data_IF_985479882645
#
_entry.id   IF_985479882645
#
_cell.length_a   1.000
_cell.length_b   1.000
_cell.length_c   1.000
_cell.angle_alpha   90.00
_cell.angle_beta   90.00
_cell.angle_gamma   90.00
#
_symmetry.space_group_name_H-M   'P 1'
#
loop_
_entity.id
_entity.type
_entity.pdbx_description
1 polymer ?
#
# COMPACT_ATOMS: atom_id res chain seq x y z
N UNK A 1 -6.66 12.37 6.51
CA UNK A 1 -6.53 10.62 5.70
C UNK A 1 -6.13 11.27 4.53
N UNK A 2 -5.46 12.37 3.88
CA UNK A 2 -5.26 13.11 2.83
C UNK A 2 -6.06 12.93 1.88
N UNK A 3 -7.34 13.44 2.59
CA UNK A 3 -8.00 13.32 1.27
C UNK A 3 -8.94 12.09 0.98
N UNK A 4 -8.72 10.79 1.40
CA UNK A 4 -9.15 9.67 1.08
C UNK A 4 -10.63 9.40 1.87
N UNK A 5 -10.96 10.66 2.77
CA UNK A 5 -12.23 10.70 3.06
C UNK A 5 -13.83 11.31 2.55
N UNK A 6 -13.23 12.10 1.25
CA UNK A 6 -13.89 12.71 0.49
C UNK A 6 -13.47 12.41 -0.87
N UNK A 7 -12.03 12.28 -1.39
CA UNK A 7 -11.55 12.15 -2.62
C UNK A 7 -11.32 10.30 -2.71
N UNK A 8 -11.61 9.91 -3.73
CA UNK A 8 -11.36 8.61 -4.72
C UNK A 8 -9.74 8.36 -4.89
N UNK A 9 -8.60 8.68 -3.40
CA UNK A 9 -7.54 9.17 -4.03
C UNK A 9 -6.68 7.77 -3.08
N UNK A 10 -7.35 6.84 -3.02
CA UNK A 10 -6.78 5.33 -1.86
C UNK A 10 -5.59 4.91 -2.78
N UNK A 11 -5.02 4.87 -3.57
CA UNK A 11 -3.43 4.60 -3.93
C UNK A 11 -2.84 5.32 -3.99
N UNK A 12 -3.04 6.86 -3.84
CA UNK A 12 -1.75 7.90 -2.97
C UNK A 12 -1.74 7.92 -2.42
N UNK A 13 -2.66 7.77 -1.33
CA UNK A 13 -2.87 7.92 0.14
C UNK A 13 -1.92 6.37 0.62
N UNK A 14 -2.53 5.19 -0.07
CA UNK A 14 -1.78 4.14 0.53
C UNK A 14 -0.14 4.02 0.17
N UNK A 15 -0.01 4.67 -1.20
CA UNK A 15 1.07 4.95 -1.88
C UNK A 15 2.08 5.68 -0.39
N UNK A 16 1.63 6.78 0.16
CA UNK A 16 2.59 7.95 0.58
C UNK A 16 2.51 6.88 2.19
N UNK A 17 1.62 6.49 2.79
CA UNK A 17 1.41 5.79 3.79
C UNK A 17 2.66 4.51 3.69
N UNK A 18 2.97 4.28 2.77
CA UNK A 18 3.95 3.00 2.55
C UNK A 18 5.44 3.57 2.83
N UNK A 19 5.63 4.96 2.32
CA UNK A 19 6.71 5.58 2.28
C UNK A 19 6.91 6.14 3.98
N UNK A 20 6.12 6.24 4.71
CA UNK A 20 6.04 6.68 5.91
C UNK A 20 6.19 6.00 6.93
N UNK A 21 5.66 4.78 6.61
CA UNK A 21 5.72 3.23 7.02
C UNK A 21 7.30 2.68 6.91
N UNK A 22 8.02 2.81 5.90
CA UNK A 22 9.49 2.81 5.26
C UNK A 22 10.16 3.87 6.45
N UNK A 23 9.84 4.87 6.48
CA UNK A 23 10.67 6.18 7.11
C UNK A 23 10.44 5.69 8.81
N UNK A 24 9.44 4.91 9.16
CA UNK A 24 9.10 4.69 10.54
C UNK A 24 9.85 3.63 11.19
N UNK A 25 9.73 2.49 9.75
CA UNK A 25 10.87 1.17 10.20
C UNK A 25 12.38 1.73 9.96
N UNK A 26 12.95 2.83 9.25
CA UNK A 26 13.97 3.48 9.59
C UNK A 26 14.41 3.87 10.74
N UNK A 27 13.14 4.50 11.46
CA UNK A 27 13.55 5.46 12.82
C UNK A 27 13.36 6.54 12.54
N UNK A 28 12.57 7.21 11.70
CA UNK A 28 12.05 8.78 11.70
C UNK A 28 10.63 8.49 10.73
N UNK A 29 10.41 9.80 11.01
CA UNK A 29 9.18 10.03 11.01
C UNK A 29 9.08 11.27 9.04
N UNK A 30 8.40 10.84 8.20
CA UNK A 30 8.19 11.37 7.06
C UNK A 30 7.24 12.45 7.09
N UNK A 31 7.27 13.95 7.30
CA UNK A 31 6.30 14.63 7.13
C UNK A 31 6.28 14.86 5.61
N UNK A 32 4.64 14.63 5.63
CA UNK A 32 3.93 14.75 4.16
C UNK A 32 2.94 15.83 4.67
N UNK A 33 2.81 17.11 3.72
CA UNK A 33 2.03 18.35 3.65
C UNK A 33 0.85 17.68 2.87
N UNK A 34 -0.81 18.06 3.44
CA UNK A 34 -1.92 17.09 3.60
C UNK A 34 -2.21 17.26 1.57
N UNK A 35 -1.98 18.88 1.63
CA UNK A 35 -2.49 18.78 0.48
C UNK A 35 -1.84 18.01 -0.92
N UNK A 36 -0.40 17.77 -0.47
CA UNK A 36 0.65 17.21 -1.36
C UNK A 36 0.14 15.65 -2.48
N UNK A 37 -0.88 15.22 -1.59
CA UNK A 37 -1.18 13.94 -2.01
C UNK A 37 -2.72 13.88 -2.59
N UNK A 38 -3.29 14.84 -2.70
CA UNK A 38 -4.70 15.04 -3.86
C UNK A 38 -4.06 15.91 -4.72
N UNK A 39 -2.69 16.42 -4.53
CA UNK A 39 -2.01 16.97 -5.56
C UNK A 39 -1.30 16.14 -6.71
N UNK A 40 -0.90 15.24 -5.66
CA UNK A 40 -0.39 13.68 -6.36
C UNK A 40 -1.47 13.19 -7.25
N UNK A 41 -2.11 12.77 -6.54
CA UNK A 41 -3.21 11.89 -7.31
C UNK A 41 -4.13 12.89 -8.44
N UNK A 42 -4.04 13.64 -8.53
CA UNK A 42 -4.72 14.76 -9.63
C UNK A 42 -3.58 14.55 -10.93
N UNK A 43 -2.57 14.75 -10.47
CA UNK A 43 -1.46 14.48 -11.98
C UNK A 43 -1.14 13.35 -12.22
N UNK A 44 -1.83 12.13 -11.25
CA UNK A 44 -1.40 10.46 -11.69
C UNK A 44 -3.23 10.76 -13.08
N UNK A 45 -4.05 11.24 -12.74
CA UNK A 45 -5.04 11.12 -13.67
C UNK A 45 -5.69 12.37 -14.20
N UNK A 46 -4.54 12.84 -14.50
CA UNK A 46 -4.08 14.07 -15.69
C UNK A 46 -4.72 15.54 -15.30
N UNK A 47 -5.18 15.62 -13.98
CA UNK A 47 -5.41 16.89 -13.15
C UNK A 47 -7.40 17.64 -13.85
N UNK A 48 -8.22 16.66 -13.59
CA UNK A 48 -9.36 16.78 -13.52
C UNK A 48 -10.05 18.28 -13.07
N UNK A 49 -10.74 18.60 -13.64
CA UNK A 49 -11.47 19.89 -12.88
C UNK A 49 -12.04 19.60 -11.57
N UNK A 50 -12.67 18.93 -11.41
CA UNK A 50 -13.55 18.19 -10.19
C UNK A 50 -12.71 16.81 -9.65
N UNK A 51 -12.03 16.50 -9.04
CA UNK A 51 -11.42 15.30 -8.40
C UNK A 51 -12.54 14.44 -7.38
N UNK A 52 -13.75 15.19 -6.99
CA UNK A 52 -14.43 14.54 -6.41
C UNK A 52 -15.39 13.40 -7.41
N UNK A 53 -15.42 13.72 -8.58
CA UNK A 53 -16.04 13.35 -9.79
C UNK A 53 -15.55 12.01 -10.12
N UNK A 54 -14.06 11.86 -9.56
CA UNK A 54 -13.63 10.97 -10.18
C UNK A 54 -13.72 9.29 -9.84
N UNK A 55 -13.48 8.33 -10.74
CA UNK A 55 -12.94 6.57 -10.52
C UNK A 55 -11.38 6.07 -9.66
N UNK A 56 -11.33 7.32 -8.72
CA UNK A 56 -9.97 6.56 -8.42
C UNK A 56 -9.05 6.88 -9.39
N UNK A 57 -7.57 6.37 -9.32
CA UNK A 57 -6.45 6.16 -10.06
C UNK A 57 -6.05 4.54 -10.10
N UNK A 58 -5.44 3.90 -11.11
CA UNK A 58 -5.25 2.68 -11.53
C UNK A 58 -3.82 2.75 -10.70
N UNK A 59 -3.77 1.64 -9.90
CA UNK A 59 -2.30 1.45 -8.45
C UNK A 59 -1.14 1.53 -9.97
N UNK A 60 -1.46 0.90 -10.90
CA UNK A 60 0.25 0.53 -11.42
C UNK A 60 0.53 2.36 -12.66
N UNK A 61 -0.63 3.16 -12.91
CA UNK A 61 -0.46 4.38 -13.23
C UNK A 61 0.26 5.44 -12.28
N UNK A 62 -0.25 5.02 -10.52
CA UNK A 62 0.50 5.64 -9.91
C UNK A 62 1.92 5.60 -9.17
N UNK A 63 1.85 3.79 -10.13
CA UNK A 63 3.66 3.76 -9.30
C UNK A 63 4.50 4.38 -10.43
N UNK A 64 4.07 3.77 -11.80
CA UNK A 64 4.50 4.49 -13.49
C UNK A 64 4.73 6.23 -12.93
N UNK A 65 4.08 6.62 -12.54
CA UNK A 65 3.84 8.17 -11.83
C UNK A 65 5.21 8.65 -11.08
N UNK A 66 5.27 8.00 -10.06
CA UNK A 66 6.11 8.22 -8.75
C UNK A 66 7.35 7.58 -9.11
N UNK A 67 7.31 6.96 -10.06
CA UNK A 67 8.73 6.44 -10.64
C UNK A 67 9.31 7.02 -11.81
N UNK A 68 8.82 7.86 -12.32
CA UNK A 68 9.05 8.95 -13.13
C UNK A 68 8.79 10.56 -12.92
N UNK A 69 7.98 10.75 -12.49
CA UNK A 69 7.60 12.01 -12.29
C UNK A 69 8.23 12.46 -10.90
N UNK A 70 8.02 11.37 -9.82
CA UNK A 70 8.47 12.03 -8.92
C UNK A 70 6.85 11.75 -7.65
N UNK A 71 6.94 12.00 -6.69
CA UNK A 71 5.91 12.17 -5.19
C UNK A 71 6.69 13.02 -4.32
N UNK A 72 6.39 14.48 -4.73
CA UNK A 72 6.61 15.22 -3.68
C UNK A 72 6.52 15.17 -2.13
N UNK A 73 7.05 15.08 -1.63
CA UNK A 73 7.05 14.42 -0.18
C UNK A 73 7.77 15.80 0.71
N UNK A 74 7.22 16.48 1.09
CA UNK A 74 7.45 17.89 1.50
C UNK A 74 8.97 18.32 1.56
N UNK A 75 10.21 18.57 1.49
CA UNK A 75 11.23 19.18 1.28
C UNK A 75 11.62 18.35 -0.21
N UNK A 76 11.66 17.05 -0.18
CA UNK A 76 12.16 16.27 -1.11
C UNK A 76 10.99 15.66 -2.49
N UNK A 77 11.55 14.82 -3.25
CA UNK A 77 10.71 14.06 -4.20
C UNK A 77 11.27 12.58 -3.99
N UNK A 78 10.45 11.71 -4.24
CA UNK A 78 10.31 10.30 -4.00
C UNK A 78 10.37 9.77 -5.03
N UNK A 79 11.36 9.01 -5.43
CA UNK A 79 11.01 7.91 -7.00
C UNK A 79 11.34 7.10 -6.57
N UNK A 80 10.50 5.86 -6.59
CA UNK A 80 10.26 4.56 -6.09
C UNK A 80 10.48 3.77 -7.19
N UNK A 81 11.56 2.79 -7.29
CA UNK A 81 11.60 1.12 -7.97
C UNK A 81 9.95 0.06 -7.55
N UNK A 82 9.36 -0.72 -8.27
CA UNK A 82 8.53 -1.28 -7.63
C UNK A 82 8.23 -2.43 -8.69
N UNK A 83 8.13 -3.72 -8.15
CA UNK A 83 7.72 -4.63 -8.71
C UNK A 83 6.60 -5.39 -8.78
N UNK A 84 5.51 -6.03 -9.15
CA UNK A 84 4.73 -7.15 -9.13
C UNK A 84 5.29 -8.04 -8.08
N UNK A 85 4.43 -8.24 -6.79
CA UNK A 85 4.54 -9.93 -6.34
C UNK A 85 3.53 -11.00 -6.96
N UNK A 86 3.93 -11.73 -7.03
CA UNK A 86 2.62 -12.80 -7.00
C UNK A 86 1.37 -12.66 -5.98
N UNK A 87 0.54 -11.98 -6.35
CA UNK A 87 -0.88 -11.79 -5.54
C UNK A 87 -1.82 -13.71 -4.61
N UNK A 88 -1.53 -14.27 -5.60
CA UNK A 88 -2.02 -15.35 -4.72
C UNK A 88 -0.48 -16.62 -4.51
N UNK A 89 0.42 -15.74 -4.06
CA UNK A 89 1.75 -16.33 -3.50
C UNK A 89 1.51 -16.04 -1.97
N UNK A 90 1.37 -16.49 -1.09
CA UNK A 90 0.99 -16.03 0.24
C UNK A 90 2.82 -15.80 0.87
N UNK A 91 3.48 -16.98 0.45
CA UNK A 91 5.01 -16.63 0.71
C UNK A 91 5.38 -15.42 0.42
N UNK A 92 5.22 -14.81 -1.22
CA UNK A 92 5.42 -13.50 -1.87
C UNK A 92 5.18 -12.70 -1.18
N UNK A 93 4.23 -12.38 -0.75
CA UNK A 93 3.57 -11.45 0.02
C UNK A 93 4.11 -11.29 1.33
N UNK A 94 3.93 -12.29 2.17
CA UNK A 94 4.91 -12.42 3.40
C UNK A 94 6.26 -11.77 3.42
N UNK A 95 7.39 -12.00 1.88
CA UNK A 95 8.36 -12.04 1.90
C UNK A 95 8.86 -10.44 2.24
N UNK A 96 7.68 -9.85 0.72
CA UNK A 96 7.68 -8.68 0.11
C UNK A 96 7.45 -7.73 1.66
N UNK A 97 6.39 -7.95 2.44
CA UNK A 97 6.35 -7.26 3.75
C UNK A 97 7.43 -7.69 4.76
N UNK A 98 8.06 -8.37 4.64
CA UNK A 98 9.56 -8.56 5.68
C UNK A 98 10.94 -8.35 5.46
N UNK A 99 10.88 -8.49 3.93
CA UNK A 99 12.04 -7.83 3.06
C UNK A 99 12.04 -5.78 2.61
N UNK A 100 10.98 -5.90 2.36
CA UNK A 100 10.87 -4.33 1.40
C UNK A 100 9.93 -3.54 2.59
N UNK A 101 9.66 -4.31 3.55
CA UNK A 101 9.10 -3.53 4.90
C UNK A 101 7.36 -3.29 5.08
N UNK A 102 6.83 -2.82 3.66
CA UNK A 102 5.19 -2.83 3.64
C UNK A 102 5.21 -3.48 2.17
N UNK A 103 3.80 -4.36 1.97
CA UNK A 103 3.15 -4.25 0.94
C UNK A 103 2.59 -3.27 0.65
N UNK A 104 2.47 -2.49 -1.04
CA UNK A 104 1.09 -2.31 -1.15
C UNK A 104 0.26 -2.88 -2.44
N UNK A 105 -0.95 -2.88 -1.83
CA UNK A 105 -1.99 -3.98 -1.84
C UNK A 105 -3.66 -3.26 -2.64
N UNK A 106 -3.94 -3.73 -3.66
CA UNK A 106 -5.37 -3.86 -4.59
C UNK A 106 -6.09 -4.98 -4.12
N UNK A 107 -7.35 -4.49 -3.20
CA UNK A 107 -8.22 -5.75 -3.01
C UNK A 107 -9.62 -4.51 -3.59
N UNK A 108 -10.62 -6.00 -3.88
CA UNK A 108 -12.32 -5.94 -4.47
C UNK A 108 -12.88 -5.82 -3.13
N UNK A 109 -13.30 -4.83 -2.32
CA UNK A 109 -14.38 -4.95 -1.24
C UNK A 109 -15.49 -5.53 -1.42
N UNK A 110 -15.87 -5.92 -0.56
CA UNK A 110 -17.44 -6.76 -0.51
C UNK A 110 -18.45 -6.06 0.35
N UNK A 111 -19.71 -6.09 0.32
CA UNK A 111 -20.70 -5.44 0.93
C UNK A 111 -19.77 -5.82 2.85
N UNK A 112 -20.00 -6.74 3.16
CA UNK A 112 -19.49 -7.67 4.25
C UNK A 112 -18.14 -6.92 5.03
N UNK A 113 -17.31 -6.26 4.06
CA UNK A 113 -16.07 -5.46 4.83
C UNK A 113 -16.37 -4.19 5.06
N UNK A 114 -17.96 -3.59 4.69
CA UNK A 114 -18.11 -2.08 5.18
C UNK A 114 -18.63 -2.62 6.57
N UNK A 115 -19.03 -4.05 7.31
CA UNK A 115 -19.73 -3.51 7.96
C UNK A 115 -18.61 -3.19 9.59
N UNK A 116 -17.71 -2.66 9.61
CA UNK A 116 -16.95 -2.54 10.74
C UNK A 116 -16.53 -3.48 11.30
N UNK A 117 -16.47 -4.20 11.28
CA UNK A 117 -15.90 -5.95 11.92
C UNK A 117 -14.46 -5.05 12.88
N UNK A 118 -14.12 -5.79 13.81
CA UNK A 118 -13.13 -6.14 14.42
C UNK A 118 -11.42 -7.15 13.39
N UNK A 119 -12.06 -7.94 12.59
CA UNK A 119 -11.44 -8.83 11.74
C UNK A 119 -12.46 -8.93 10.90
N UNK A 120 -11.51 -9.10 9.63
CA UNK A 120 -12.16 -9.55 8.00
C UNK A 120 -11.54 -10.44 8.27
N UNK A 121 -12.43 -12.01 7.60
CA UNK A 121 -12.34 -12.90 7.71
C UNK A 121 -13.24 -13.62 6.92
N UNK A 122 -12.83 -14.66 6.36
CA UNK A 122 -14.13 -15.49 5.65
C UNK A 122 -14.75 -16.18 6.34
N UNK A 123 -16.02 -16.32 6.71
CA UNK A 123 -16.44 -17.27 7.12
C UNK A 123 -17.76 -18.27 6.51
N UNK A 124 -16.93 -19.47 6.35
CA UNK A 124 -17.96 -20.80 5.74
C UNK A 124 -19.68 -20.55 5.81
N UNK A 125 -20.39 -20.49 4.77
CA UNK A 125 -21.38 -20.75 4.85
C UNK A 125 -22.43 -19.04 4.55
N UNK A 126 -21.34 -18.16 4.71
CA UNK A 126 -21.73 -16.38 5.34
C UNK A 126 -21.56 -15.99 3.57
N UNK A 127 -22.89 -15.61 3.27
CA UNK A 127 -23.07 -14.33 2.29
C UNK A 127 -21.92 -13.25 2.81
N UNK A 128 -21.62 -13.05 1.41
CA UNK A 128 -20.31 -11.81 1.94
C UNK A 128 -20.99 -10.40 1.22
N UNK A 129 -21.83 -10.64 0.11
CA UNK A 129 -23.18 -9.30 -0.39
C UNK A 129 -22.23 -9.22 -1.72
N UNK A 130 -22.63 -8.10 -2.55
CA UNK A 130 -21.84 -7.63 -3.57
C UNK A 130 -20.66 -7.10 -3.33
N UNK A 131 -19.87 -7.00 -4.43
CA UNK A 131 -18.45 -6.00 -4.71
C UNK A 131 -19.12 -4.71 -4.87
N UNK A 132 -18.19 -4.09 -3.63
CA UNK A 132 -18.70 -3.01 -3.53
C UNK A 132 -17.55 -1.83 -4.47
N UNK A 133 -16.65 -2.45 -4.33
CA UNK A 133 -15.32 -1.90 -5.53
C UNK A 133 -13.83 -2.13 -5.09
N UNK A 134 -12.77 -1.74 -6.29
CA UNK A 134 -11.86 -1.73 -5.32
C UNK A 134 -11.09 -0.68 -4.39
N UNK A 135 -10.00 -1.24 -3.39
CA UNK A 135 -9.49 -0.23 -2.64
C UNK A 135 -8.19 -0.99 -2.12
N UNK A 136 -7.16 0.52 -2.21
CA UNK A 136 -6.00 0.26 -2.07
C UNK A 136 -5.12 0.44 -0.39
N UNK A 137 -4.65 -0.56 -0.01
CA UNK A 137 -3.95 -0.59 1.83
C UNK A 137 -3.03 -0.97 1.81
N UNK A 138 -1.98 -0.69 3.05
CA UNK A 138 -1.23 -1.07 2.83
C UNK A 138 -0.98 -2.43 3.83
N UNK A 139 -0.25 -3.44 3.27
CA UNK A 139 -0.19 -4.43 4.19
C UNK A 139 1.32 -4.49 5.18
N UNK A 140 1.30 -4.40 6.70
CA UNK A 140 2.29 -3.89 7.73
C UNK A 140 2.74 -4.92 8.27
N UNK A 141 2.24 -5.81 9.19
CA UNK A 141 2.84 -7.09 9.41
C UNK A 141 1.91 -8.28 9.36
N UNK A 142 2.51 -9.35 9.79
CA UNK A 142 1.42 -10.45 9.74
C UNK A 142 1.87 -11.61 11.43
N UNK A 143 1.31 -12.66 11.68
CA UNK A 143 1.53 -13.13 12.62
C UNK A 143 1.70 -14.68 12.02
N UNK A 144 1.68 -15.01 10.98
CA UNK A 144 2.20 -16.33 11.15
C UNK A 144 1.50 -16.87 9.43
N UNK A 145 1.64 -17.98 8.61
CA UNK A 145 1.34 -17.83 7.53
C UNK A 145 -0.36 -18.97 7.27
N UNK A 146 -0.76 -19.59 8.03
CA UNK A 146 -1.82 -20.17 8.10
C UNK A 146 -2.98 -19.42 7.89
N UNK A 147 -3.85 -19.85 6.95
CA UNK A 147 -5.39 -19.02 6.83
C UNK A 147 -5.81 -18.21 7.63
N UNK A 148 -5.65 -18.88 9.26
CA UNK A 148 -6.54 -18.08 10.33
C UNK A 148 -5.47 -17.19 10.87
N UNK A 149 -4.21 -17.23 10.67
CA UNK A 149 -3.33 -15.93 10.91
C UNK A 149 -3.84 -14.93 10.02
N UNK A 150 -3.17 -13.82 10.63
CA UNK A 150 -3.66 -12.64 11.05
C UNK A 150 -2.45 -11.44 10.04
N UNK A 151 -2.78 -10.76 8.57
CA UNK A 151 -2.66 -9.93 8.50
C UNK A 151 -2.64 -8.52 8.84
N UNK A 152 -2.37 -7.53 9.55
CA UNK A 152 -2.50 -5.89 9.28
C UNK A 152 -2.13 -4.93 8.44
N UNK A 153 -3.65 -4.69 7.97
CA UNK A 153 -3.97 -3.64 6.80
C UNK A 153 -3.77 -2.23 7.31
N UNK A 154 -3.23 -1.60 7.18
CA UNK A 154 -3.54 -0.11 7.02
C UNK A 154 -4.52 0.64 6.12
N UNK A 155 -5.85 0.95 6.32
CA UNK A 155 -6.63 1.83 5.82
C UNK A 155 -7.35 2.96 6.20
N UNK A 156 -8.20 3.46 5.84
CA UNK A 156 -9.25 4.76 6.10
C UNK A 156 -8.48 5.40 7.47
N UNK A 157 -7.60 5.60 7.55
CA UNK A 157 -6.52 6.09 9.05
C UNK A 157 -6.71 5.32 9.92
N UNK A 158 -6.85 4.00 10.13
CA UNK A 158 -6.77 2.71 10.72
C UNK A 158 -6.01 1.14 10.92
N UNK A 159 -5.95 1.05 11.49
CA UNK A 159 -5.54 -0.57 11.23
C UNK A 159 -7.11 -1.38 11.49
N UNK A 160 -6.76 -2.40 10.28
CA UNK A 160 -7.87 -3.30 10.03
C UNK A 160 -7.19 -4.76 9.86
N UNK A 161 -7.43 -5.14 10.99
CA UNK A 161 -6.71 -7.18 10.83
C UNK A 161 -7.67 -7.72 9.91
N UNK A 162 -6.94 -8.77 8.97
CA UNK A 162 -7.58 -9.60 8.06
C UNK A 162 -6.91 -10.86 8.55
N UNK A 163 -7.45 -12.02 8.09
CA UNK A 163 -6.96 -12.94 8.10
C UNK A 163 -6.08 -13.58 6.75
N UNK A 164 -5.20 -14.69 6.44
CA UNK A 164 -4.15 -14.82 5.19
C UNK A 164 -6.01 -15.43 4.17
N UNK A 165 -6.59 -16.22 4.78
CA UNK A 165 -7.88 -16.89 3.87
C UNK A 165 -8.91 -15.17 2.86
N UNK A 166 -8.99 -14.01 4.29
CA UNK A 166 -9.65 -13.27 3.64
C UNK A 166 -8.55 -12.51 2.65
N UNK A 167 -7.45 -12.48 2.77
CA UNK A 167 -6.50 -11.71 2.05
C UNK A 167 -6.84 -12.81 0.22
N UNK A 168 -6.51 -14.27 0.02
CA UNK A 168 -6.32 -14.76 -0.71
C UNK A 168 -8.02 -14.49 -1.53
N UNK A 169 -9.21 -14.24 -0.73
CA UNK A 169 -10.29 -14.07 -1.12
C UNK A 169 -10.38 -12.82 -2.18
N UNK A 170 -9.64 -11.73 -1.30
CA UNK A 170 -9.71 -10.09 -1.75
C UNK A 170 -8.96 -9.33 -2.74
N UNK A 171 -7.92 -9.69 -2.69
CA UNK A 171 -6.61 -9.59 -3.10
C UNK A 171 -6.31 -9.38 -4.67
N UNK A 172 -6.60 -8.63 -5.59
CA UNK A 172 -6.02 -8.48 -6.67
C UNK A 172 -5.03 -8.22 -7.50
N UNK A 173 -4.24 -7.61 -6.61
CA UNK A 173 -2.93 -6.61 -7.10
C UNK A 173 -2.19 -6.64 -5.89
N UNK A 174 -0.52 -6.63 -5.75
CA UNK A 174 0.08 -6.99 -5.04
C UNK A 174 1.65 -6.18 -5.55
N UNK A 175 2.14 -5.02 -4.76
CA UNK A 175 3.58 -4.48 -5.15
C UNK A 175 4.52 -4.37 -4.12
N UNK A 176 5.95 -4.19 -3.98
CA UNK A 176 6.80 -3.98 -3.28
C UNK A 176 7.24 -2.77 -4.09
N UNK A 177 7.69 -2.18 -3.11
CA UNK A 177 8.25 -0.28 -3.06
C UNK A 177 9.60 -0.32 -2.53
N UNK A 178 10.65 0.13 -3.47
CA UNK A 178 12.25 1.19 -2.92
C UNK A 178 11.95 2.58 -3.20
N UNK A 179 12.28 3.14 -1.90
CA UNK A 179 12.88 4.38 -2.21
C UNK A 179 14.02 4.54 -1.56
N UNK A 180 14.78 4.73 -2.26
CA UNK A 180 16.82 4.92 -2.02
C UNK A 180 16.92 6.20 -1.40
N UNK A 181 15.82 7.44 -1.51
CA UNK A 181 15.96 8.36 -0.58
C UNK A 181 15.35 8.63 1.02
N UNK A 182 14.50 7.50 0.47
CA UNK A 182 14.38 6.88 2.38
C UNK A 182 15.73 6.31 3.22
N UNK A 183 16.78 6.40 2.70
CA UNK A 183 18.30 5.39 3.08
C UNK A 183 18.19 6.31 5.02
N UNK A 184 19.08 5.71 5.19
CA UNK A 184 19.09 6.24 6.49
C UNK A 184 20.73 6.59 6.19
N UNK A 185 21.07 7.74 6.71
CA UNK A 185 22.60 8.73 6.75
C UNK A 185 23.92 7.54 6.77
N UNK A 186 23.73 6.43 7.50
CA UNK A 186 24.77 5.13 7.79
C UNK A 186 24.48 4.85 6.16
N UNK A 187 23.64 5.12 5.45
CA UNK A 187 23.52 4.38 3.81
C UNK A 187 22.74 2.71 4.19
N UNK A 188 21.76 2.49 5.29
CA UNK A 188 21.12 1.11 5.20
C UNK A 188 19.80 1.83 5.49
N UNK A 189 18.91 1.01 5.41
CA UNK A 189 17.44 0.80 5.85
C UNK A 189 17.48 0.38 7.04
N UNK A 190 16.24 -0.54 7.30
CA UNK A 190 15.92 -1.77 8.40
C UNK A 190 16.64 -2.82 8.17
N UNK A 191 16.64 -3.57 9.30
CA UNK A 191 17.86 -4.50 9.55
C UNK A 191 18.82 -4.39 8.84
N UNK A 192 19.82 -3.45 8.38
CA UNK A 192 20.88 -3.12 7.88
C UNK A 192 21.02 -3.18 6.35
N UNK A 193 19.98 -3.30 5.77
CA UNK A 193 19.63 -4.04 4.42
C UNK A 193 19.92 -2.69 3.78
N UNK A 194 20.77 -2.38 2.26
CA UNK A 194 21.14 -1.04 1.75
C UNK A 194 20.03 -1.16 0.26
N UNK A 195 20.10 -0.35 -0.10
CA UNK A 195 19.06 0.00 -1.70
C UNK A 195 19.60 -0.87 -2.36
N UNK A 196 20.76 -0.92 -2.75
CA UNK A 196 21.19 -2.25 -3.81
C UNK A 196 20.22 -3.68 -3.61
N UNK A 197 20.92 -4.04 -2.11
CA UNK A 197 19.92 -5.21 -2.22
C UNK A 197 18.51 -5.24 -1.92
N UNK A 198 17.88 -4.13 -1.65
CA UNK A 198 16.19 -4.03 -1.62
C UNK A 198 16.25 -4.13 -3.57
N UNK A 199 16.53 -3.37 -4.33
CA UNK A 199 16.71 -3.47 -5.35
C UNK A 199 16.44 -4.52 -6.40
N UNK A 200 17.32 -5.40 -5.63
CA UNK A 200 17.82 -6.66 -6.05
C UNK A 200 16.45 -7.98 -5.72
N UNK A 201 16.07 -7.71 -4.26
CA UNK A 201 15.07 -8.75 -4.07
C UNK A 201 13.60 -8.12 -4.85
N UNK A 202 13.24 -7.02 -5.30
CA UNK A 202 12.26 -6.24 -5.77
C UNK A 202 12.90 -7.09 -7.54
N UNK A 203 14.12 -7.32 -8.08
CA UNK A 203 14.12 -7.90 -9.29
C UNK A 203 13.95 -9.53 -9.64
N UNK A 204 13.89 -9.95 -8.14
CA UNK A 204 13.78 -11.05 -8.42
C UNK A 204 12.60 -11.71 -8.03
N UNK A 205 11.73 -11.42 -7.93
CA UNK A 205 10.03 -11.03 -7.38
C UNK A 205 9.56 -11.85 -8.50
#
# INVERSE_FOLDING_TARGET
>A
MYGNDVLPDCTAVSLVNAARGIAALNGYDLVVAPASVPAFYGACIGNPPDLVATDGAVMLDVLAHQATQGFAIGPQTLYGLYATLDSQSRSALAHGMARLGVGYWGVTLRERDLERTPLWDVQPGRDDGGIVGGHAVIAWDYTGLADAATVRLGTWGAWQPATWAWVAARLDEAYGIVWRQLERADGTFYDGLTADGLVAEIIDC
#
